data_IF_364423539924
#
_entry.id   IF_364423539924
#
_cell.length_a   1.000
_cell.length_b   1.000
_cell.length_c   1.000
_cell.angle_alpha   90.00
_cell.angle_beta   90.00
_cell.angle_gamma   90.00
#
_symmetry.space_group_name_H-M   'P 1'
#
loop_
_entity.id
_entity.type
_entity.pdbx_description
1 polymer ?
#
# COMPACT_ATOMS: atom_id res chain seq x y z
N UNK A 1 -29.33 -25.39 -35.52
CA UNK A 1 -29.29 -24.93 -34.96
C UNK A 1 -28.97 -24.58 -34.02
N UNK A 2 -27.72 -23.80 -33.89
CA UNK A 2 -26.33 -23.96 -32.98
C UNK A 2 -26.34 -22.31 -32.49
N UNK A 3 -27.55 -22.29 -31.24
CA UNK A 3 -27.45 -21.31 -30.32
C UNK A 3 -26.29 -20.55 -29.85
N UNK A 4 -26.14 -19.47 -30.65
CA UNK A 4 -24.62 -18.42 -30.72
C UNK A 4 -24.73 -18.09 -29.26
N UNK A 5 -24.45 -19.06 -28.31
CA UNK A 5 -23.80 -17.89 -26.70
C UNK A 5 -23.54 -16.75 -27.31
N UNK A 6 -23.72 -15.42 -27.40
CA UNK A 6 -23.03 -14.47 -27.11
C UNK A 6 -23.04 -14.03 -25.38
N UNK A 7 -21.81 -14.95 -25.23
CA UNK A 7 -21.33 -14.32 -24.30
C UNK A 7 -20.80 -12.66 -24.02
N UNK A 8 -21.98 -12.15 -23.31
CA UNK A 8 -21.78 -10.64 -23.00
C UNK A 8 -20.09 -10.39 -23.03
N UNK A 9 -19.93 -9.23 -23.85
CA UNK A 9 -18.29 -8.72 -23.50
C UNK A 9 -18.96 -8.37 -21.92
N UNK A 10 -17.76 -9.03 -21.25
CA UNK A 10 -17.56 -8.14 -19.89
C UNK A 10 -17.42 -6.35 -19.72
N UNK A 11 -17.70 -5.85 -19.29
CA UNK A 11 -17.81 -4.78 -19.08
C UNK A 11 -16.07 -4.40 -18.78
N UNK A 12 -15.45 -4.36 -19.82
CA UNK A 12 -14.12 -4.62 -19.74
C UNK A 12 -13.45 -3.84 -18.54
N UNK A 13 -12.70 -4.44 -17.55
CA UNK A 13 -11.82 -3.99 -16.72
C UNK A 13 -11.12 -3.19 -16.99
N UNK A 14 -11.48 -1.61 -17.20
CA UNK A 14 -10.51 -1.00 -17.75
C UNK A 14 -9.29 -1.02 -17.22
N UNK A 15 -7.99 -1.41 -18.13
CA UNK A 15 -6.53 -1.71 -17.43
C UNK A 15 -6.42 -0.36 -16.46
N UNK A 16 -5.89 -0.88 -15.58
CA UNK A 16 -5.19 0.45 -14.90
C UNK A 16 -4.56 0.97 -15.58
N UNK A 17 -3.82 0.29 -16.42
CA UNK A 17 -2.47 1.24 -16.98
C UNK A 17 -3.33 1.55 -18.49
N UNK A 18 -4.15 1.10 -18.94
CA UNK A 18 -4.61 1.77 -19.90
C UNK A 18 -5.03 3.27 -19.18
N UNK A 19 -5.81 3.26 -17.79
CA UNK A 19 -6.60 4.53 -17.52
C UNK A 19 -5.21 5.81 -17.59
N UNK A 20 -4.71 5.02 -16.46
CA UNK A 20 -3.30 5.74 -16.25
C UNK A 20 -2.43 6.46 -17.44
N UNK A 21 -2.61 5.19 -18.70
CA UNK A 21 -1.64 6.05 -19.88
C UNK A 21 -2.82 7.13 -20.69
N UNK A 22 -3.85 7.24 -20.86
CA UNK A 22 -4.97 8.14 -21.35
C UNK A 22 -4.83 9.51 -20.44
N UNK A 23 -4.69 9.24 -19.25
CA UNK A 23 -4.30 10.43 -18.37
C UNK A 23 -3.23 10.84 -18.30
N UNK A 24 -1.87 10.47 -19.11
CA UNK A 24 -0.43 10.43 -19.32
C UNK A 24 -0.46 12.22 -19.47
N UNK A 25 -0.83 13.11 -20.76
CA UNK A 25 -0.89 14.00 -21.00
C UNK A 25 -0.99 15.08 -20.03
N UNK A 26 -2.09 14.78 -19.07
CA UNK A 26 -2.76 15.93 -17.92
C UNK A 26 -1.89 15.20 -16.71
N UNK A 27 -1.17 14.46 -16.45
CA UNK A 27 -0.20 14.21 -15.32
C UNK A 27 0.92 15.35 -15.83
N UNK A 28 1.52 15.49 -17.15
CA UNK A 28 2.51 16.63 -17.15
C UNK A 28 2.19 18.00 -16.69
N UNK A 29 0.56 18.04 -16.19
CA UNK A 29 0.01 19.51 -15.78
C UNK A 29 0.04 19.24 -14.30
N UNK A 30 -0.55 18.24 -13.69
CA UNK A 30 -0.15 18.36 -12.41
C UNK A 30 0.91 19.14 -11.59
N UNK A 31 0.42 20.04 -10.61
CA UNK A 31 1.71 20.61 -10.16
C UNK A 31 2.50 19.84 -9.11
N UNK A 32 3.95 19.74 -9.14
CA UNK A 32 4.70 18.81 -7.85
C UNK A 32 4.09 19.11 -6.25
N UNK A 33 3.63 20.03 -6.39
CA UNK A 33 3.29 20.88 -5.31
C UNK A 33 1.92 20.05 -4.60
N UNK A 34 0.93 19.35 -5.43
CA UNK A 34 0.17 18.50 -5.49
C UNK A 34 0.75 17.09 -4.80
N UNK A 35 1.21 16.85 -5.90
CA UNK A 35 1.93 15.41 -5.34
C UNK A 35 2.83 15.42 -4.22
N UNK A 36 3.23 16.23 -4.05
CA UNK A 36 4.11 16.66 -2.73
C UNK A 36 3.06 16.17 -1.27
N UNK A 37 2.09 16.89 -1.81
CA UNK A 37 0.96 17.36 -0.83
C UNK A 37 -0.08 16.12 -0.14
N UNK A 38 0.13 15.17 -1.14
CA UNK A 38 -0.91 14.12 -1.47
C UNK A 38 0.03 12.56 -0.37
N UNK A 39 1.51 13.14 -1.04
CA UNK A 39 2.72 11.85 -0.90
C UNK A 39 2.85 12.15 0.82
N UNK A 40 2.59 13.59 1.42
CA UNK A 40 2.71 13.49 2.34
C UNK A 40 1.84 13.05 3.58
N UNK A 41 0.55 13.66 2.86
CA UNK A 41 -0.71 13.06 3.44
C UNK A 41 -0.99 11.20 3.84
N UNK A 42 -0.26 10.16 2.65
CA UNK A 42 -0.01 9.43 2.83
C UNK A 42 0.66 8.63 3.47
N UNK A 43 2.22 9.37 3.74
CA UNK A 43 3.04 9.25 4.56
C UNK A 43 2.74 9.45 6.19
N UNK A 44 1.96 10.02 6.37
CA UNK A 44 0.85 10.27 7.60
C UNK A 44 0.25 9.58 7.92
N UNK A 45 -0.59 9.00 7.03
CA UNK A 45 -1.52 7.72 7.54
C UNK A 45 -0.69 6.41 7.51
N UNK A 46 0.89 6.19 6.53
CA UNK A 46 0.91 5.07 6.64
C UNK A 46 1.75 4.55 7.78
N UNK A 47 2.40 5.72 8.52
CA UNK A 47 2.91 6.34 9.97
C UNK A 47 1.75 6.04 11.22
N UNK A 48 1.19 6.81 10.91
CA UNK A 48 0.13 6.14 12.15
C UNK A 48 -0.53 4.64 11.61
N UNK A 49 -0.43 3.97 10.77
CA UNK A 49 -0.65 2.45 10.78
C UNK A 49 0.33 2.00 11.44
N UNK A 50 1.48 2.02 11.24
CA UNK A 50 2.64 1.52 11.49
C UNK A 50 2.70 1.45 13.09
N UNK A 51 2.49 2.56 13.56
CA UNK A 51 2.57 3.39 15.31
C UNK A 51 1.16 2.45 16.05
N UNK A 52 0.24 2.58 15.21
CA UNK A 52 -0.80 2.17 15.94
C UNK A 52 -1.32 0.29 15.83
N UNK A 53 -0.44 -0.39 15.05
CA UNK A 53 0.01 -1.67 14.70
C UNK A 53 1.10 -2.48 15.81
N UNK A 54 2.01 -1.21 16.12
CA UNK A 54 3.18 -1.14 16.85
C UNK A 54 2.28 -1.61 18.49
N UNK A 55 1.47 -0.38 18.61
CA UNK A 55 0.92 -0.56 19.83
C UNK A 55 0.00 -1.37 20.39
N UNK A 56 -0.80 -1.98 19.38
CA UNK A 56 -1.36 -3.31 19.14
C UNK A 56 -0.87 -4.54 19.63
N UNK A 57 -0.02 -4.65 18.53
CA UNK A 57 1.01 -6.01 18.79
C UNK A 57 1.95 -5.76 20.10
N UNK A 58 2.47 -5.06 21.17
CA UNK A 58 2.76 -4.93 22.17
C UNK A 58 1.23 -5.03 23.38
N UNK A 59 0.43 -4.40 23.37
CA UNK A 59 -0.65 -4.08 24.09
C UNK A 59 -1.45 -5.60 24.33
N UNK A 60 -1.27 -6.49 23.43
CA UNK A 60 -1.73 -7.93 22.92
C UNK A 60 -0.40 -8.54 23.81
N UNK A 61 0.52 -8.41 23.98
CA UNK A 61 1.84 -8.93 23.77
C UNK A 61 1.55 -10.15 23.02
N UNK A 62 1.66 -9.73 21.54
CA UNK A 62 1.45 -10.53 20.42
C UNK A 62 3.09 -11.63 20.25
N UNK A 63 2.92 -12.83 20.12
CA UNK A 63 4.19 -13.41 20.10
C UNK A 63 5.30 -13.47 21.33
N UNK A 64 4.34 -13.58 22.69
CA UNK A 64 5.09 -13.95 23.96
C UNK A 64 5.57 -14.79 24.28
N UNK A 65 4.97 -16.24 23.75
CA UNK A 65 5.13 -17.47 23.76
C UNK A 65 6.69 -17.54 22.77
N UNK A 66 6.89 -17.19 22.39
CA UNK A 66 8.58 -17.13 21.34
C UNK A 66 9.52 -16.77 22.51
N UNK A 67 9.00 -16.10 23.23
CA UNK A 67 10.30 -15.12 23.92
C UNK A 67 11.63 -14.55 23.22
N UNK A 68 12.72 -15.09 22.67
CA UNK A 68 13.56 -14.75 21.71
C UNK A 68 13.64 -14.10 20.62
N UNK A 69 12.48 -15.02 20.43
CA UNK A 69 11.93 -15.28 18.74
C UNK A 69 10.22 -14.63 18.27
N UNK A 70 9.70 -13.87 19.58
CA UNK A 70 8.70 -13.44 19.26
C UNK A 70 8.78 -11.84 18.05
N UNK A 71 9.52 -11.74 17.36
CA UNK A 71 9.66 -10.87 16.39
C UNK A 71 9.45 -11.73 15.02
N UNK A 72 9.29 -12.89 14.81
CA UNK A 72 8.82 -13.93 14.32
C UNK A 72 7.26 -13.41 13.85
N UNK A 73 7.08 -13.06 14.87
CA UNK A 73 5.01 -12.80 14.47
C UNK A 73 5.10 -11.30 14.45
N UNK A 74 5.60 -10.42 15.94
CA UNK A 74 5.78 -8.76 15.77
C UNK A 74 5.44 -8.26 14.64
N UNK A 75 6.82 -8.45 13.73
CA UNK A 75 6.95 -7.86 12.47
C UNK A 75 6.17 -8.34 11.31
N UNK A 76 5.71 -9.01 11.14
CA UNK A 76 4.44 -9.40 9.85
C UNK A 76 3.10 -8.57 9.95
N UNK A 77 3.43 -8.97 11.36
CA UNK A 77 2.09 -8.54 11.92
C UNK A 77 1.80 -6.97 12.03
N UNK A 78 2.76 -5.90 11.89
CA UNK A 78 3.00 -4.94 12.44
C UNK A 78 2.87 -4.24 10.72
N UNK A 79 3.66 -4.94 9.86
CA UNK A 79 3.60 -4.59 8.27
C UNK A 79 2.84 -4.55 7.48
N UNK A 80 1.90 -5.82 7.54
CA UNK A 80 1.00 -6.66 6.64
C UNK A 80 -0.13 -6.04 7.33
N UNK A 81 -0.41 -5.35 8.62
CA UNK A 81 -1.52 -4.71 9.14
C UNK A 81 -1.19 -3.14 8.93
N UNK A 82 0.01 -2.92 8.22
CA UNK A 82 -0.18 -1.68 7.31
C UNK A 82 0.10 -1.22 5.62
N UNK A 83 -0.40 -2.46 5.29
CA UNK A 83 -0.11 -2.81 3.96
C UNK A 83 -1.52 -1.71 3.33
N UNK A 84 -1.20 -1.01 2.04
CA UNK A 84 -2.91 -0.70 1.42
C UNK A 84 -2.54 -1.05 -0.06
N UNK A 85 -3.67 -1.13 -0.27
CA UNK A 85 -3.57 -2.23 -1.99
C UNK A 85 -4.13 -1.51 -2.41
N UNK A 86 -3.17 -1.28 -3.88
CA UNK A 86 -3.58 -0.53 -4.80
C UNK A 86 -4.84 -1.17 -5.55
N UNK A 87 -4.92 -2.35 -5.87
CA UNK A 87 -5.97 -2.97 -6.17
C UNK A 87 -7.34 -2.07 -5.83
N UNK A 88 -7.37 -2.11 -4.41
CA UNK A 88 -9.10 -1.96 -3.60
C UNK A 88 -8.52 -0.25 -4.01
N UNK A 89 -7.77 0.59 -3.90
CA UNK A 89 -7.75 2.25 -4.15
C UNK A 89 -8.70 2.28 -5.48
N UNK A 90 -7.81 1.57 -6.04
CA UNK A 90 -8.58 1.20 -7.74
C UNK A 90 -10.03 0.97 -7.50
N UNK A 91 -10.51 0.28 -7.52
CA UNK A 91 -11.92 0.11 -6.99
C UNK A 91 -12.76 1.11 -6.61
N UNK A 92 -12.12 1.52 -5.66
CA UNK A 92 -12.71 2.83 -4.69
C UNK A 92 -12.58 4.02 -5.46
N UNK A 93 -11.65 4.34 -6.58
CA UNK A 93 -11.94 5.42 -7.00
C UNK A 93 -12.78 5.06 -8.13
N UNK A 94 -12.43 4.19 -9.07
CA UNK A 94 -13.53 3.87 -9.92
C UNK A 94 -14.99 3.89 -9.50
N UNK A 95 -15.18 3.34 -8.16
CA UNK A 95 -16.97 3.92 -7.77
C UNK A 95 -16.88 5.21 -7.79
N UNK A 96 -16.08 5.58 -7.57
CA UNK A 96 -16.28 7.16 -7.36
C UNK A 96 -16.21 8.08 -7.96
N UNK A 97 -15.83 7.88 -9.44
CA UNK A 97 -15.25 8.31 -10.47
C UNK A 97 -16.29 9.43 -11.18
N UNK A 98 -17.85 9.10 -10.76
CA UNK A 98 -18.97 10.62 -10.98
C UNK A 98 -18.73 12.06 -10.13
N UNK A 99 -17.71 11.35 -8.84
CA UNK A 99 -17.28 12.74 -8.07
C UNK A 99 -16.07 13.35 -7.86
N UNK A 100 -14.89 12.30 -8.25
CA UNK A 100 -13.76 12.69 -8.07
C UNK A 100 -13.47 12.87 -9.24
N UNK A 101 -13.77 13.01 -10.98
CA UNK A 101 -13.77 13.30 -12.27
C UNK A 101 -12.65 11.94 -12.61
N UNK A 102 -11.14 12.74 -13.27
CA UNK A 102 -11.16 11.43 -14.47
C UNK A 102 -9.88 10.44 -13.15
N UNK A 103 -10.64 9.22 -12.98
CA UNK A 103 -9.76 7.85 -12.18
C UNK A 103 -8.47 8.14 -12.55
N UNK A 104 -7.74 8.09 -13.85
CA UNK A 104 -6.50 7.54 -14.30
C UNK A 104 -5.62 8.28 -13.85
N UNK A 105 -6.10 10.15 -13.55
CA UNK A 105 -4.94 10.73 -12.60
C UNK A 105 -5.05 10.53 -10.96
N UNK A 106 -5.94 10.43 -10.24
CA UNK A 106 -6.04 10.20 -9.03
C UNK A 106 -5.54 8.34 -8.76
N UNK A 107 -5.29 7.39 -9.43
CA UNK A 107 -4.14 6.55 -9.54
C UNK A 107 -2.84 6.54 -9.70
N UNK A 108 -2.52 7.77 -10.17
CA UNK A 108 -0.94 7.96 -10.32
C UNK A 108 -0.41 7.77 -8.89
N UNK A 109 -0.77 8.97 -8.22
CA UNK A 109 -0.51 9.66 -7.00
C UNK A 109 -0.70 8.30 -6.00
N UNK A 110 -1.85 7.37 -6.30
CA UNK A 110 -1.44 6.05 -5.66
C UNK A 110 -0.25 4.86 -5.91
N UNK A 111 -0.33 4.74 -7.14
CA UNK A 111 1.10 4.03 -7.41
C UNK A 111 2.48 4.67 -6.62
N UNK A 112 2.21 5.51 -6.94
CA UNK A 112 3.44 6.78 -6.22
C UNK A 112 3.66 6.08 -4.93
N UNK A 113 2.62 6.42 -4.41
CA UNK A 113 2.64 6.24 -2.54
C UNK A 113 2.89 4.54 -2.24
N UNK A 114 2.27 4.14 -3.09
CA UNK A 114 2.53 2.49 -3.03
C UNK A 114 4.37 2.05 -3.45
N UNK A 115 4.88 2.09 -4.43
CA UNK A 115 5.97 2.51 -4.54
C UNK A 115 6.85 3.13 -3.40
N UNK A 116 6.61 3.85 -3.02
CA UNK A 116 7.40 4.60 -1.56
C UNK A 116 6.88 3.63 -0.35
N UNK A 117 5.78 3.45 -0.38
CA UNK A 117 5.71 2.26 0.96
C UNK A 117 6.62 1.13 0.90
N UNK A 118 6.67 0.63 -0.43
CA UNK A 118 7.40 -1.05 -0.44
C UNK A 118 8.91 -0.69 -0.34
N UNK A 119 9.02 0.76 -0.33
CA UNK A 119 10.79 1.47 0.14
C UNK A 119 10.81 1.61 1.19
N UNK A 120 10.15 1.97 1.69
CA UNK A 120 10.09 2.03 3.36
C UNK A 120 9.91 0.77 4.40
N UNK A 121 9.16 0.04 3.76
CA UNK A 121 8.95 -1.03 4.23
C UNK A 121 10.06 -1.95 4.25
N UNK A 122 10.88 -1.94 3.38
CA UNK A 122 11.74 -2.54 3.05
C UNK A 122 12.98 -2.20 4.30
N UNK A 123 13.08 -0.80 4.25
CA UNK A 123 14.10 -0.53 5.31
C UNK A 123 14.00 -0.46 6.34
N UNK A 124 12.54 -0.42 7.08
CA UNK A 124 11.93 -0.80 8.96
C UNK A 124 12.53 -2.10 8.78
N UNK A 125 12.10 -3.08 7.70
CA UNK A 125 12.67 -4.74 7.80
C UNK A 125 13.92 -4.83 8.24
N UNK A 126 14.84 -4.31 6.97
CA UNK A 126 16.17 -4.09 6.99
C UNK A 126 16.89 -3.53 8.51
N UNK A 127 16.59 -2.40 8.89
CA UNK A 127 16.92 -2.18 10.40
C UNK A 127 16.74 -2.89 11.58
N UNK A 128 15.10 -3.36 11.34
CA UNK A 128 14.89 -4.30 12.80
C UNK A 128 15.89 -5.77 12.26
N UNK A 129 15.70 -6.28 11.31
CA UNK A 129 16.64 -7.41 11.40
C UNK A 129 18.08 -6.89 11.77
N UNK A 130 18.62 -6.06 11.26
CA UNK A 130 19.92 -5.94 11.45
C UNK A 130 20.38 -5.67 13.67
N UNK A 131 19.54 -4.59 14.00
CA UNK A 131 19.65 -4.67 15.50
C UNK A 131 19.24 -6.29 16.40
N UNK A 132 18.23 -6.88 15.79
CA UNK A 132 18.05 -8.36 16.49
C UNK A 132 19.50 -9.16 16.09
N UNK A 133 19.89 -9.36 15.15
CA UNK A 133 21.08 -9.52 14.79
C UNK A 133 22.02 -9.12 16.17
N UNK A 134 22.55 -8.07 16.28
CA UNK A 134 23.14 -7.26 17.41
C UNK A 134 22.93 -8.22 18.95
N UNK A 135 21.64 -7.85 18.93
CA UNK A 135 20.93 -8.48 20.08
C UNK A 135 21.37 -9.91 20.57
N UNK A 136 20.89 -10.49 19.61
CA UNK A 136 21.73 -12.27 19.75
C UNK A 136 23.50 -12.76 19.83
N UNK A 137 23.88 -11.71 18.95
CA UNK A 137 25.64 -12.04 19.15
C UNK A 137 26.25 -11.24 20.42
N UNK A 138 25.21 -10.20 21.19
CA UNK A 138 26.03 -9.78 22.31
C UNK A 138 25.39 -11.02 23.86
N UNK A 139 24.36 -11.84 23.38
CA UNK A 139 23.79 -12.57 23.93
C UNK A 139 24.32 -14.20 24.45
N UNK A 140 25.61 -14.04 23.65
CA UNK A 140 26.73 -15.11 23.55
C UNK A 140 27.65 -14.96 24.20
#
# INVERSE_FOLDING_TARGET
MLARVEVPEEPEAVDVFVQVSSSAAKLAQIGASSMLVVTAGWMIIHGTYLALNMLAVRSLRLGSFLGKDKWKVEVPVVLVGSQKTLPVAVTVLSQLGSVIGEVGLAVVPCIMCHMLQIVIDSFFVAKYTQLRRRETETAQ
#
